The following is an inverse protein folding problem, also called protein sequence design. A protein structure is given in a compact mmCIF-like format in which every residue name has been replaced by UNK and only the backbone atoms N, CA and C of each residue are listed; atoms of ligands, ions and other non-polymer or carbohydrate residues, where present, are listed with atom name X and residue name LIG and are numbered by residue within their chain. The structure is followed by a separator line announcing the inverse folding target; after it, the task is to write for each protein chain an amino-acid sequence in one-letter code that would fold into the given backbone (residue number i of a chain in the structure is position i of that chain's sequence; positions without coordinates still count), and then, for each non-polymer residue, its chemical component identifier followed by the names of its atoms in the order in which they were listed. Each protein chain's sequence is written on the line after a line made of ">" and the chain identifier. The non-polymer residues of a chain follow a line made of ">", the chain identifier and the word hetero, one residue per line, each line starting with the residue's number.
data_IF_913918683518
#
_entry.id   IF_913918683518
#
_cell.length_a   1.000
_cell.length_b   1.000
_cell.length_c   1.000
_cell.angle_alpha   90.00
_cell.angle_beta   90.00
_cell.angle_gamma   90.00
#
_symmetry.space_group_name_H-M   'P 1'
#
loop_
_entity.id
_entity.type
_entity.pdbx_description
1 polymer ?
#
# COMPACT_ATOMS: atom_id res chain seq x y z
N UNK A 1 3.39 14.45 11.47
CA UNK A 1 1.95 14.53 10.95
C UNK A 1 2.11 13.92 9.55
N UNK A 2 0.74 13.12 9.70
CA UNK A 2 0.18 12.71 7.88
C UNK A 2 0.56 13.77 7.48
N UNK A 3 -0.68 15.16 7.50
CA UNK A 3 -0.43 15.94 6.60
C UNK A 3 0.72 16.72 6.12
N UNK A 4 1.30 16.70 7.11
CA UNK A 4 2.83 17.43 7.11
C UNK A 4 3.72 16.54 5.84
N UNK A 5 3.51 15.09 6.04
CA UNK A 5 4.21 13.94 5.44
C UNK A 5 3.52 13.85 3.84
N UNK A 6 2.27 13.95 4.07
CA UNK A 6 1.43 14.01 2.67
C UNK A 6 1.78 15.34 1.75
N UNK A 7 2.09 16.32 2.60
CA UNK A 7 2.77 17.63 1.63
C UNK A 7 3.87 17.80 1.39
N UNK A 8 4.87 16.89 1.91
CA UNK A 8 6.19 16.78 1.49
C UNK A 8 6.33 15.57 0.72
N UNK A 9 5.61 14.95 0.39
CA UNK A 9 5.35 14.17 -0.50
C UNK A 9 4.88 14.64 -1.61
N UNK A 10 3.68 14.88 -1.48
CA UNK A 10 3.37 15.78 -2.96
C UNK A 10 3.67 16.69 -3.93
N UNK A 11 4.35 17.62 -3.10
CA UNK A 11 5.45 18.38 -3.63
C UNK A 11 7.24 17.60 -4.14
N UNK A 12 7.52 16.70 -3.54
CA UNK A 12 8.78 15.87 -4.06
C UNK A 12 8.42 15.33 -5.51
N UNK A 13 7.15 15.02 -5.45
CA UNK A 13 6.73 13.67 -6.22
C UNK A 13 5.98 14.53 -7.64
N UNK A 14 5.72 15.62 -7.42
CA UNK A 14 4.37 16.39 -8.05
C UNK A 14 3.04 16.09 -8.03
N UNK A 15 2.25 15.36 -6.90
CA UNK A 15 1.14 15.06 -6.74
C UNK A 15 0.47 16.15 -6.37
N UNK A 16 -0.96 16.06 -6.72
CA UNK A 16 -1.61 16.72 -6.21
C UNK A 16 -2.76 16.43 -4.87
N UNK A 17 -2.35 17.11 -3.43
CA UNK A 17 -2.96 16.80 -2.44
C UNK A 17 -4.23 16.73 -2.55
N UNK A 18 -5.28 17.07 -3.34
CA UNK A 18 -6.80 16.79 -3.48
C UNK A 18 -7.08 15.34 -4.27
N UNK A 19 -5.93 14.54 -5.12
CA UNK A 19 -6.47 13.40 -6.18
C UNK A 19 -5.93 12.43 -5.01
N UNK A 20 -6.80 11.83 -5.09
CA UNK A 20 -6.89 10.09 -4.56
C UNK A 20 -5.23 9.72 -4.56
N UNK A 21 -4.29 9.58 -3.53
CA UNK A 21 -3.24 8.84 -3.62
C UNK A 21 -3.12 7.14 -3.40
N UNK A 22 -2.65 6.45 -4.25
CA UNK A 22 -2.33 4.94 -4.60
C UNK A 22 -1.42 4.43 -4.19
N UNK A 23 -0.62 3.56 -3.01
CA UNK A 23 0.22 2.95 -3.17
C UNK A 23 0.91 1.68 -3.68
N UNK A 24 1.19 1.18 -4.29
CA UNK A 24 1.38 0.00 -4.51
C UNK A 24 2.89 -0.63 -3.84
N UNK A 25 2.60 -1.65 -2.92
CA UNK A 25 3.33 -2.36 -2.33
C UNK A 25 3.88 -3.92 -2.70
N UNK A 26 5.04 -3.51 -3.57
CA UNK A 26 5.64 -4.84 -4.33
C UNK A 26 5.97 -6.03 -3.32
N UNK A 27 5.72 -7.01 -3.58
CA UNK A 27 6.35 -8.40 -3.09
C UNK A 27 7.28 -8.92 -3.07
N UNK A 28 7.72 -9.64 -2.84
CA UNK A 28 9.04 -10.34 -3.31
C UNK A 28 8.77 -11.53 -4.12
N UNK A 29 8.06 -11.60 -5.11
CA UNK A 29 8.17 -13.19 -5.70
C UNK A 29 9.06 -12.98 -6.77
N UNK A 30 9.21 -14.13 -7.37
CA UNK A 30 9.55 -14.02 -8.85
C UNK A 30 9.00 -13.75 -9.78
N UNK A 31 10.21 -12.85 -10.83
CA UNK A 31 9.98 -11.52 -11.68
C UNK A 31 9.03 -12.23 -12.60
N UNK A 32 8.23 -13.17 -13.03
CA UNK A 32 7.21 -13.28 -13.84
C UNK A 32 5.84 -13.02 -13.09
N UNK A 33 5.66 -13.21 -11.79
CA UNK A 33 4.92 -13.58 -11.04
C UNK A 33 4.99 -12.15 -10.39
N UNK A 34 5.76 -11.18 -10.10
CA UNK A 34 5.50 -9.64 -9.59
C UNK A 34 5.10 -9.27 -11.49
N UNK A 35 5.59 -9.42 -12.53
CA UNK A 35 5.07 -8.35 -13.45
C UNK A 35 3.79 -8.46 -13.67
N UNK A 36 3.24 -10.08 -13.61
CA UNK A 36 2.08 -10.19 -13.57
C UNK A 36 1.06 -9.54 -12.68
N UNK A 37 1.31 -9.47 -11.52
CA UNK A 37 0.36 -8.90 -10.51
C UNK A 37 0.69 -7.43 -10.88
N UNK A 38 2.06 -6.79 -11.65
CA UNK A 38 2.10 -5.18 -11.47
C UNK A 38 1.15 -5.24 -12.73
N UNK A 39 0.97 -5.92 -13.71
CA UNK A 39 0.30 -5.67 -14.77
C UNK A 39 -1.28 -5.73 -14.32
N UNK A 40 -1.79 -6.43 -13.77
CA UNK A 40 -3.16 -6.44 -13.10
C UNK A 40 -3.07 -5.22 -12.92
N UNK A 41 -2.28 -4.96 -11.47
CA UNK A 41 -2.35 -3.42 -10.51
C UNK A 41 -2.74 -2.56 -11.98
N UNK A 42 -1.65 -2.56 -12.95
CA UNK A 42 -2.01 -1.34 -13.96
C UNK A 42 -3.41 -0.69 -14.25
N UNK A 43 -3.93 -1.62 -14.26
CA UNK A 43 -5.64 -1.23 -14.56
C UNK A 43 -6.05 -0.54 -13.80
N UNK A 44 -5.49 -0.18 -12.73
CA UNK A 44 -5.94 1.12 -12.01
C UNK A 44 -6.02 2.68 -12.55
N UNK A 45 -5.32 2.55 -13.50
CA UNK A 45 -4.20 3.64 -14.30
C UNK A 45 -5.76 4.59 -15.46
N UNK A 46 -6.60 3.56 -15.44
CA UNK A 46 -7.50 4.01 -15.96
C UNK A 46 -8.12 4.87 -15.38
N UNK A 47 -8.23 5.00 -14.11
CA UNK A 47 -8.93 5.86 -13.43
C UNK A 47 -7.98 7.27 -13.36
N UNK A 48 -8.65 8.56 -13.05
CA UNK A 48 -8.29 10.05 -12.77
C UNK A 48 -7.72 9.59 -11.26
N UNK A 49 -6.17 9.25 -10.78
CA UNK A 49 -5.69 8.51 -9.32
C UNK A 49 -4.33 8.77 -9.71
N UNK A 50 -3.84 9.34 -8.51
CA UNK A 50 -2.31 9.20 -8.72
C UNK A 50 -1.65 7.63 -7.79
N UNK A 51 -0.47 7.27 -8.73
CA UNK A 51 0.07 6.00 -8.32
C UNK A 51 1.17 6.35 -8.05
N UNK A 52 2.13 6.02 -7.30
CA UNK A 52 3.21 5.60 -7.00
C UNK A 52 3.20 3.99 -6.58
N UNK A 53 4.83 3.44 -6.52
CA UNK A 53 5.39 1.95 -6.43
C UNK A 53 6.27 2.26 -5.13
N UNK A 54 6.19 1.36 -4.25
CA UNK A 54 7.33 0.64 -3.08
C UNK A 54 7.71 -0.43 -3.55
N UNK A 55 8.96 -0.65 -4.03
CA UNK A 55 10.02 -1.83 -4.13
C UNK A 55 10.83 -1.88 -2.71
N UNK A 56 11.04 -3.26 -2.85
CA UNK A 56 12.67 -3.34 -1.85
C UNK A 56 13.51 -3.48 -2.19
N UNK A 57 14.65 -2.75 -1.02
CA UNK A 57 16.27 -1.99 -1.50
C UNK A 57 16.63 -3.03 -2.53
N UNK A 58 16.35 -3.40 -3.57
CA UNK A 58 16.97 -4.11 -4.49
C UNK A 58 17.21 -3.51 -6.06
N UNK A 59 18.57 -3.55 -6.28
CA UNK A 59 18.74 -2.39 -7.48
C UNK A 59 17.63 -2.91 -8.90
N UNK A 60 18.15 -4.34 -8.65
CA UNK A 60 17.65 -5.11 -10.29
C UNK A 60 16.11 -5.00 -10.15
N UNK A 61 15.45 -4.83 -9.18
CA UNK A 61 14.17 -5.21 -9.33
C UNK A 61 13.70 -3.86 -9.64
N UNK A 62 14.29 -2.49 -8.97
CA UNK A 62 14.12 -1.01 -9.32
C UNK A 62 14.31 -0.86 -11.07
N UNK A 63 14.95 -1.55 -11.52
CA UNK A 63 15.48 -1.41 -12.92
C UNK A 63 13.93 -1.97 -13.57
N UNK A 64 14.06 -3.47 -13.28
CA UNK A 64 12.68 -4.30 -14.21
C UNK A 64 11.13 -3.32 -13.57
N UNK A 65 10.90 -2.59 -12.66
CA UNK A 65 9.88 -2.04 -12.44
C UNK A 65 9.76 -1.05 -13.22
N UNK A 66 11.25 -0.19 -13.33
CA UNK A 66 10.66 0.81 -14.19
C UNK A 66 10.45 0.73 -15.80
N UNK A 67 11.39 -0.62 -16.35
CA UNK A 67 10.93 -1.15 -17.68
C UNK A 67 9.56 -1.47 -17.72
N UNK A 68 8.69 -1.88 -16.62
CA UNK A 68 7.63 -2.62 -16.59
C UNK A 68 6.47 -1.81 -16.98
N UNK A 69 7.08 -0.39 -16.31
CA UNK A 69 6.28 1.07 -16.13
C UNK A 69 6.14 1.61 -17.66
N UNK A 70 7.36 1.62 -18.02
CA UNK A 70 7.70 2.12 -19.69
C UNK A 70 6.66 1.40 -20.27
N UNK A 71 6.72 0.51 -20.23
CA UNK A 71 5.56 -0.47 -21.60
C UNK A 71 4.24 -0.42 -20.82
N UNK A 72 4.25 -0.88 -19.72
CA UNK A 72 2.19 -0.82 -19.42
C UNK A 72 2.13 1.12 -19.33
N UNK A 73 2.45 1.92 -18.83
CA UNK A 73 1.92 2.99 -18.76
C UNK A 73 2.91 4.30 -19.43
N UNK A 74 3.23 4.38 -20.62
CA UNK A 74 4.38 4.88 -21.60
C UNK A 74 3.78 6.61 -21.10
N UNK A 75 2.29 6.85 -21.37
CA UNK A 75 1.70 8.21 -21.29
C UNK A 75 2.14 8.61 -19.71
N UNK A 76 2.30 7.92 -18.56
CA UNK A 76 1.92 8.67 -17.40
C UNK A 76 3.31 8.44 -16.64
N UNK A 77 4.03 9.98 -15.59
CA UNK A 77 5.26 9.39 -14.57
C UNK A 77 4.77 9.05 -13.60
N UNK A 78 5.03 7.80 -13.36
CA UNK A 78 4.91 6.93 -12.29
C UNK A 78 5.97 6.77 -11.63
N UNK A 79 6.32 7.31 -10.16
CA UNK A 79 7.13 7.38 -9.20
C UNK A 79 7.65 5.91 -8.77
N UNK A 80 8.90 4.99 -8.87
CA UNK A 80 9.18 4.02 -8.33
C UNK A 80 10.29 4.49 -7.24
N UNK A 81 9.92 3.91 -5.92
CA UNK A 81 10.63 4.59 -4.77
C UNK A 81 10.99 3.75 -4.22
N UNK A 82 12.43 3.34 -3.53
CA UNK A 82 13.13 2.73 -2.93
C UNK A 82 13.44 3.14 -1.78
N UNK A 83 13.99 4.46 -1.27
CA UNK A 83 15.07 4.45 -0.18
C UNK A 83 13.54 5.25 0.48
N UNK A 84 12.63 5.07 0.68
CA UNK A 84 11.51 5.25 1.58
C UNK A 84 11.11 5.00 2.62
N UNK A 85 11.21 5.34 3.96
CA UNK A 85 10.33 4.94 5.06
C UNK A 85 9.28 4.16 5.31
N UNK A 86 8.95 3.10 5.30
CA UNK A 86 7.69 2.66 4.97
C UNK A 86 6.45 3.34 6.21
N UNK A 87 6.60 4.19 6.68
CA UNK A 87 5.79 4.60 7.63
C UNK A 87 5.31 6.13 6.58
N UNK A 88 6.37 6.55 6.00
CA UNK A 88 5.97 7.45 5.01
C UNK A 88 5.68 7.22 3.57
N UNK A 89 6.00 5.78 3.66
CA UNK A 89 4.70 5.51 2.43
C UNK A 89 3.51 4.87 3.11
N UNK A 90 3.30 4.86 3.95
CA UNK A 90 1.39 4.38 4.44
C UNK A 90 1.08 5.83 4.62
N UNK A 91 2.02 7.22 5.51
CA UNK A 91 1.18 8.24 5.61
C UNK A 91 0.67 9.54 4.37
N UNK A 92 1.59 9.08 3.00
CA UNK A 92 1.05 9.64 1.88
C UNK A 92 0.09 8.70 0.87
N UNK A 93 -0.11 7.82 1.29
CA UNK A 93 -1.37 6.85 0.61
C UNK A 93 -2.77 7.65 1.08
N UNK A 94 -3.63 6.89 0.38
CA UNK A 94 -4.69 6.95 0.73
C UNK A 94 -5.42 5.41 1.10
N UNK A 95 -5.05 4.42 -0.43
CA UNK A 95 -5.09 3.48 -0.82
C UNK A 95 -3.86 2.58 -0.82
N UNK A 96 -3.10 1.70 0.16
CA UNK A 96 -2.52 0.71 -0.13
C UNK A 96 -3.05 -0.80 -0.61
N UNK A 97 -1.97 -0.83 -2.45
CA UNK A 97 -2.43 -2.29 -2.93
C UNK A 97 -1.34 -3.21 -2.90
N UNK A 98 -1.64 -3.95 -2.33
CA UNK A 98 -0.51 -5.33 -2.16
C UNK A 98 -0.96 -6.61 -2.61
N UNK A 99 -0.06 -7.62 -2.31
CA UNK A 99 -0.28 -8.98 -2.34
C UNK A 99 0.30 -9.80 -1.27
N UNK A 100 0.74 -10.73 -0.65
CA UNK A 100 1.34 -11.41 0.34
C UNK A 100 2.31 -10.53 0.88
N UNK A 101 1.80 -9.65 1.58
CA UNK A 101 2.95 -8.65 2.59
C UNK A 101 2.20 -8.07 3.69
N UNK A 102 2.76 -8.25 4.66
CA UNK A 102 2.50 -7.66 6.02
C UNK A 102 2.45 -5.76 5.39
N UNK A 103 2.49 -5.22 4.87
CA UNK A 103 1.68 -4.24 4.79
C UNK A 103 0.66 -3.82 4.40
N UNK A 104 -0.27 -4.92 3.83
CA UNK A 104 -1.82 -5.19 4.27
C UNK A 104 -2.46 -4.93 5.31
N UNK A 105 -1.60 -5.37 6.23
CA UNK A 105 -2.08 -5.48 7.57
C UNK A 105 -1.62 -3.52 8.09
N UNK A 106 -0.47 -3.43 7.62
CA UNK A 106 0.10 -1.90 8.37
C UNK A 106 -0.50 -0.92 7.77
N UNK A 107 -1.31 -0.70 6.71
CA UNK A 107 -2.05 0.36 6.09
C UNK A 107 -2.94 0.43 6.66
N UNK A 108 -3.51 -0.48 7.15
CA UNK A 108 -5.05 -0.28 8.23
C UNK A 108 -4.60 0.49 9.52
N UNK A 109 -3.87 0.38 10.46
CA UNK A 109 -2.94 1.38 11.38
C UNK A 109 -2.91 2.68 10.90
N UNK A 110 -2.29 2.93 9.66
CA UNK A 110 -2.12 4.18 9.20
C UNK A 110 -3.27 5.03 8.03
N UNK A 111 -4.36 4.69 8.47
CA UNK A 111 -5.81 4.89 7.85
C UNK A 111 -5.93 5.33 6.68
N UNK A 112 -5.31 4.26 6.06
CA UNK A 112 -5.36 3.77 4.44
C UNK A 112 -6.52 2.72 4.22
N UNK A 113 -7.21 2.67 3.31
CA UNK A 113 -7.92 1.26 2.79
C UNK A 113 -6.82 0.44 2.09
N UNK A 114 -6.90 -1.20 2.48
CA UNK A 114 -5.81 -1.97 2.39
C UNK A 114 -7.00 -3.16 0.99
N UNK A 115 -5.75 -3.06 -0.04
CA UNK A 115 -6.37 -3.87 -0.81
C UNK A 115 -5.44 -4.80 -1.33
N UNK A 116 -5.98 -6.15 -1.19
CA UNK A 116 -5.77 -7.65 -1.61
C UNK A 116 -5.29 -8.22 -2.38
N UNK A 117 -4.23 -8.10 -3.42
CA UNK A 117 -4.37 -8.75 -4.85
C UNK A 117 -4.55 -10.88 -4.66
N UNK A 118 -5.92 -11.17 -4.79
CA UNK A 118 -5.96 -12.52 -4.91
C UNK A 118 -6.11 -13.42 -5.73
N UNK A 119 -5.03 -12.77 -6.64
CA UNK A 119 -5.12 -13.64 -8.27
C UNK A 119 -4.76 -15.00 -8.11
N UNK A 120 -3.86 -15.12 -7.39
CA UNK A 120 -2.99 -16.76 -7.55
C UNK A 120 -3.68 -17.99 -6.24
N UNK A 121 -3.89 -18.87 -6.48
CA UNK A 121 -4.05 -19.63 -5.38
C UNK A 121 -3.37 -20.06 -4.80
N UNK A 122 -1.78 -19.98 -5.27
CA UNK A 122 -0.85 -20.53 -4.61
C UNK A 122 -0.45 -19.55 -3.44
N UNK A 123 -0.60 -18.14 -3.90
CA UNK A 123 -0.21 -17.27 -2.39
C UNK A 123 -1.08 -17.78 -1.45
N UNK A 124 -1.84 -18.42 -0.80
CA UNK A 124 -2.87 -18.52 -0.08
C UNK A 124 -3.16 -17.35 0.89
N UNK A 125 -3.80 -16.42 0.08
CA UNK A 125 -4.01 -14.71 1.15
C UNK A 125 -4.58 -14.79 2.03
N UNK A 126 -6.00 -16.36 2.03
CA UNK A 126 -6.62 -16.57 3.05
C UNK A 126 -6.49 -16.83 4.43
N UNK A 127 -5.18 -17.08 4.52
CA UNK A 127 -4.48 -17.83 5.69
C UNK A 127 -3.95 -16.54 6.53
N UNK A 128 -3.65 -15.27 5.63
CA UNK A 128 -3.39 -14.11 6.46
C UNK A 128 -4.51 -14.19 7.54
N UNK A 129 -3.87 -13.56 8.60
CA UNK A 129 -5.12 -13.13 9.74
C UNK A 129 -5.92 -11.70 9.48
N UNK A 130 -5.26 -10.93 9.13
CA UNK A 130 -5.94 -9.76 8.30
C UNK A 130 -6.58 -9.90 6.89
N UNK A 131 -6.66 -11.04 6.19
CA UNK A 131 -7.87 -11.08 4.92
C UNK A 131 -8.70 -10.83 4.93
N UNK A 132 -9.82 -10.78 6.06
CA UNK A 132 -11.05 -10.30 5.82
C UNK A 132 -11.19 -9.05 6.55
N UNK A 133 -10.12 -8.45 6.81
CA UNK A 133 -10.20 -6.92 6.94
C UNK A 133 -9.84 -6.04 6.30
N UNK A 134 -9.66 -6.74 4.80
CA UNK A 134 -9.05 -5.78 3.72
C UNK A 134 -9.90 -6.18 2.18
N UNK A 135 -9.98 -5.03 1.64
CA UNK A 135 -10.66 -5.37 0.78
C UNK A 135 -10.03 -6.39 -0.42
N UNK A 136 -10.50 -7.61 -0.61
CA UNK A 136 -10.03 -8.81 -1.87
C UNK A 136 -10.71 -8.38 -3.26
N UNK A 137 -9.49 -7.86 -3.99
CA UNK A 137 -9.28 -8.33 -5.30
C UNK A 137 -9.51 -9.60 -6.34
N UNK A 138 -9.96 -10.59 -6.81
CA UNK A 138 -9.63 -11.53 -7.73
C UNK A 138 -9.48 -11.39 -9.14
N UNK A 139 -10.04 -10.32 -9.21
CA UNK A 139 -10.83 -10.07 -10.99
C UNK A 139 -10.49 -8.52 -11.35
N UNK A 140 -9.97 -8.64 -13.09
CA UNK A 140 -9.94 -7.30 -13.22
C UNK A 140 -11.15 -6.25 -12.92
N UNK A 141 -12.24 -6.85 -12.87
CA UNK A 141 -13.73 -6.22 -12.69
C UNK A 141 -13.53 -5.83 -11.54
N UNK A 142 -13.35 -6.74 -10.18
CA UNK A 142 -13.34 -6.88 -9.01
C UNK A 142 -12.77 -4.96 -8.46
N UNK A 143 -11.02 -5.28 -9.10
CA UNK A 143 -10.45 -3.79 -9.04
C UNK A 143 -10.64 -2.67 -9.67
N UNK A 144 -11.66 -3.06 -10.97
CA UNK A 144 -12.18 -1.67 -11.83
C UNK A 144 -13.37 -1.41 -10.65
N UNK A 145 -14.19 -1.78 -10.64
CA UNK A 145 -15.38 -2.04 -9.74
C UNK A 145 -14.86 -0.79 -8.38
N UNK A 146 -13.94 -1.64 -7.63
CA UNK A 146 -13.54 -1.38 -6.82
C UNK A 146 -13.35 0.48 -6.02
N UNK A 147 -12.41 0.75 -7.57
CA UNK A 147 -11.64 1.80 -7.69
C UNK A 147 -12.98 2.95 -8.06
N UNK A 148 -13.85 2.28 -8.95
CA UNK A 148 -14.93 3.06 -9.55
C UNK A 148 -15.32 3.76 -8.28
N UNK A 149 -15.69 2.41 -7.42
CA UNK A 149 -16.86 3.12 -6.29
C UNK A 149 -15.96 4.64 -5.33
N UNK A 150 -14.92 3.73 -5.05
CA UNK A 150 -14.16 5.22 -4.11
C UNK A 150 -13.87 5.89 -4.70
N UNK A 151 -13.85 6.33 -5.55
CA UNK A 151 -14.13 7.96 -6.42
C UNK A 151 -14.83 8.45 -6.98
N UNK A 152 -16.24 8.03 -7.50
CA UNK A 152 -17.53 8.44 -7.11
C UNK A 152 -17.97 8.43 -5.59
N UNK A 153 -17.96 7.62 -4.51
CA UNK A 153 -18.68 7.79 -3.44
C UNK A 153 -17.28 8.16 -2.07
N UNK A 154 -16.76 9.67 -2.02
CA UNK A 154 -15.84 9.20 -0.54
C UNK A 154 -15.84 9.18 0.16
N UNK A 155 -17.38 9.00 0.81
CA UNK A 155 -17.84 8.39 1.96
C UNK A 155 -17.78 7.14 1.89
N UNK A 156 -17.55 6.08 1.24
CA UNK A 156 -17.27 4.67 0.81
C UNK A 156 -15.61 4.63 1.38
N UNK A 157 -14.88 5.35 1.07
CA UNK A 157 -13.71 5.49 0.97
C UNK A 157 -13.23 5.82 2.80
N UNK A 158 -14.39 5.99 3.25
CA UNK A 158 -13.82 7.18 4.53
C UNK A 158 -14.53 6.25 5.66
N UNK A 159 -15.55 5.18 5.21
CA UNK A 159 -15.80 4.17 5.92
C UNK A 159 -14.83 3.06 5.80
N UNK A 160 -14.32 2.53 5.15
CA UNK A 160 -13.59 1.71 4.92
C UNK A 160 -12.05 1.92 5.85
N UNK A 161 -11.60 3.17 5.61
CA UNK A 161 -10.54 3.39 6.26
C UNK A 161 -10.86 3.01 7.83
N UNK A 162 -12.20 4.15 8.46
CA UNK A 162 -12.66 3.87 9.88
C UNK A 162 -12.72 2.25 9.92
N UNK A 163 -13.20 1.46 9.37
CA UNK A 163 -13.34 -0.08 9.78
C UNK A 163 -11.82 -0.16 10.17
N UNK A 164 -11.46 0.08 8.96
CA UNK A 164 -10.03 -0.91 8.82
C UNK A 164 -8.81 -0.72 10.07
N UNK A 165 -9.25 0.71 10.77
CA UNK A 165 -8.13 1.54 12.23
C UNK A 165 -9.10 0.57 13.17
N UNK A 166 -10.31 0.30 13.65
CA UNK A 166 -11.02 -0.53 14.09
C UNK A 166 -10.12 -2.00 14.12
N UNK A 167 -9.89 -2.40 13.07
CA UNK A 167 -9.88 -3.89 12.81
C UNK A 167 -8.52 -4.13 13.40
N UNK A 168 -8.08 -2.97 13.29
CA UNK A 168 -5.76 -2.90 13.10
C UNK A 168 -5.81 -3.47 14.46
N UNK A 169 -6.68 -2.97 15.55
CA UNK A 169 -6.36 -3.66 16.99
C UNK A 169 -6.61 -5.12 17.31
N UNK A 170 -6.88 -5.65 16.33
CA UNK A 170 -7.14 -7.40 16.14
C UNK A 170 -5.58 -7.52 16.17
N UNK A 171 -4.95 -6.96 15.26
CA UNK A 171 -3.65 -7.42 14.57
C UNK A 171 -2.47 -7.17 15.29
N UNK A 172 -2.43 -5.99 15.75
CA UNK A 172 -1.18 -5.59 16.86
C UNK A 172 -1.64 -4.73 17.91
N UNK A 173 -0.54 -5.48 18.83
CA UNK A 173 -0.46 -5.11 20.07
C UNK A 173 -0.74 -3.43 20.44
N UNK A 174 -1.66 -3.32 21.31
CA UNK A 174 -2.11 -1.60 21.54
C UNK A 174 -0.89 -1.09 22.13
N UNK A 175 0.36 -0.97 22.34
CA UNK A 175 1.19 -0.12 22.83
C UNK A 175 1.59 0.52 21.80
N UNK A 176 1.15 2.30 22.04
CA UNK A 176 1.32 3.06 21.03
C UNK A 176 3.06 2.88 20.65
N UNK A 177 3.02 3.65 19.59
CA UNK A 177 4.62 3.34 19.13
C UNK A 177 5.78 4.28 20.12
N UNK A 178 5.49 5.31 20.61
CA UNK A 178 6.22 5.53 21.22
C UNK A 178 6.50 4.71 23.17
N UNK A 179 5.16 3.93 23.32
CA UNK A 179 5.57 3.10 24.85
C UNK A 179 6.84 1.76 23.70
N UNK A 180 6.52 1.34 22.58
CA UNK A 180 7.25 0.18 22.29
C UNK A 180 8.42 0.78 22.53
N UNK A 181 9.26 1.80 21.98
CA UNK A 181 10.35 2.02 21.86
C UNK A 181 10.68 2.20 23.28
N UNK A 182 10.01 3.09 24.12
CA UNK A 182 10.12 3.37 25.68
C UNK A 182 10.50 2.19 26.63
N UNK A 183 9.54 1.30 26.25
CA UNK A 183 9.88 0.13 26.72
C UNK A 183 10.86 -1.05 26.50
N UNK A 184 11.55 -1.15 24.94
CA UNK A 184 12.67 -1.53 24.44
C UNK A 184 14.08 -1.38 25.25
N UNK A 185 14.07 0.22 25.33
CA UNK A 185 15.26 1.35 25.90
C UNK A 185 15.26 0.72 27.37
N UNK A 186 14.16 0.97 28.12
CA UNK A 186 14.00 0.55 29.46
C UNK A 186 14.34 -0.79 29.65
N UNK A 187 14.10 -1.94 28.89
CA UNK A 187 14.90 -3.15 28.92
C UNK A 187 16.03 -3.43 28.74
N UNK A 188 16.89 -2.74 27.75
CA UNK A 188 17.56 -2.94 27.37
C UNK A 188 18.69 -2.05 28.64
N UNK A 189 18.20 -1.02 29.00
CA UNK A 189 18.86 -0.28 30.79
C UNK A 189 18.98 -0.73 31.91
N UNK A 190 17.80 -1.91 31.97
CA UNK A 190 17.39 -2.61 33.08
C UNK A 190 18.80 -4.15 33.00
N UNK A 191 18.99 -4.29 32.02
CA UNK A 191 20.04 -5.53 31.86
C UNK A 191 21.53 -4.81 31.65
N UNK A 192 21.63 -3.93 31.94
CA UNK A 192 22.84 -3.13 32.00
C UNK A 192 23.58 -2.50 32.88
#
# INVERSE_FOLDING_TARGET
>A
DKKEVRARFAEKYQFDPNKLIVGYFSGDWDEDVNYKLFKFFSQVLAHDIQVYVKIRPNRNHSRQHKKWLAKLASNRHIPVIVDMNVSEFFWASDVIVTDFSGAGAEALLFDNASVLLDIYEFMQLKELSYYNDCVVVKTAQELDSFFKKIIDEPAYLASLKKEGLVNARKHFFQHSVGSSNQFIAKNIMEEI
#
